data_IF_727854454654
#
_entry.id   IF_727854454654
#
_cell.length_a   1.000
_cell.length_b   1.000
_cell.length_c   1.000
_cell.angle_alpha   90.00
_cell.angle_beta   90.00
_cell.angle_gamma   90.00
#
_symmetry.space_group_name_H-M   'P 1'
#
loop_
_entity.id
_entity.type
_entity.pdbx_description
1 polymer ?
#
# COMPACT_ATOMS: atom_id res chain seq x y z
N UNK A 1 30.52 8.70 0.17
CA UNK A 1 30.45 7.48 0.06
C UNK A 1 29.11 6.99 0.41
N UNK A 2 28.99 6.93 1.63
CA UNK A 2 27.85 6.06 2.03
C UNK A 2 26.36 6.15 1.57
N UNK A 3 26.19 7.62 1.33
CA UNK A 3 25.08 7.67 0.50
C UNK A 3 24.75 7.30 -0.67
N UNK A 4 25.98 7.43 -1.50
CA UNK A 4 26.16 6.56 -2.91
C UNK A 4 25.99 5.41 -3.02
N UNK A 5 26.25 4.23 -1.95
CA UNK A 5 25.69 2.96 -1.56
C UNK A 5 24.57 2.80 -1.28
N UNK A 6 23.99 3.65 -0.36
CA UNK A 6 22.32 3.45 0.12
C UNK A 6 21.58 3.36 -1.61
N UNK A 7 21.89 4.65 -1.99
CA UNK A 7 21.19 4.63 -3.40
C UNK A 7 20.99 3.19 -4.27
N UNK A 8 22.30 2.84 -4.80
CA UNK A 8 22.60 2.04 -5.11
C UNK A 8 21.66 0.79 -5.08
N UNK A 9 22.02 0.62 -3.63
CA UNK A 9 21.05 -0.94 -3.23
C UNK A 9 19.72 -0.72 -3.09
N UNK A 10 19.09 1.17 -3.44
CA UNK A 10 17.94 0.95 -3.63
C UNK A 10 17.55 0.80 -5.39
N UNK A 11 18.09 1.30 -5.81
CA UNK A 11 17.80 0.66 -7.25
C UNK A 11 17.99 -0.65 -7.57
N UNK A 12 18.86 -1.13 -7.03
CA UNK A 12 19.11 -2.51 -7.01
C UNK A 12 18.01 -3.53 -6.87
N UNK A 13 17.43 -3.45 -5.50
CA UNK A 13 16.21 -3.57 -4.87
C UNK A 13 14.69 -3.39 -5.63
N UNK A 14 14.87 -1.84 -6.28
CA UNK A 14 13.83 -1.75 -6.78
C UNK A 14 13.83 -2.06 -8.69
N UNK A 15 15.05 -2.14 -9.15
CA UNK A 15 14.67 -3.46 -10.22
C UNK A 15 14.33 -4.73 -9.97
N UNK A 16 15.04 -5.36 -8.68
CA UNK A 16 14.99 -6.85 -8.32
C UNK A 16 13.10 -7.03 -8.56
N UNK A 17 12.37 -6.18 -7.67
CA UNK A 17 10.99 -6.08 -8.08
C UNK A 17 10.39 -5.99 -9.52
N UNK A 18 11.10 -5.23 -10.08
CA UNK A 18 10.20 -4.58 -11.33
C UNK A 18 10.68 -5.92 -12.26
N UNK A 19 11.56 -6.94 -12.14
CA UNK A 19 11.80 -7.86 -13.00
C UNK A 19 11.16 -9.12 -12.49
N UNK A 20 10.76 -9.07 -11.22
CA UNK A 20 10.16 -10.35 -11.02
C UNK A 20 8.28 -10.08 -10.96
N UNK A 21 7.79 -9.09 -10.88
CA UNK A 21 6.49 -8.53 -11.68
C UNK A 21 6.56 -8.60 -13.19
N UNK A 22 7.33 -8.09 -13.98
CA UNK A 22 7.74 -8.20 -15.19
C UNK A 22 7.86 -10.06 -15.82
N UNK A 23 8.28 -10.92 -15.13
CA UNK A 23 8.59 -11.91 -15.53
C UNK A 23 7.85 -13.06 -15.13
N UNK A 24 6.78 -12.61 -14.10
CA UNK A 24 5.74 -13.23 -13.81
C UNK A 24 4.30 -13.16 -14.53
N UNK A 25 4.11 -13.73 -16.09
CA UNK A 25 3.26 -13.57 -16.78
C UNK A 25 1.90 -14.36 -16.95
N UNK A 26 2.05 -15.18 -16.10
CA UNK A 26 0.87 -16.00 -15.44
C UNK A 26 0.59 -15.74 -14.17
N UNK A 27 0.45 -14.80 -13.83
CA UNK A 27 0.15 -13.40 -12.33
C UNK A 27 -0.10 -14.82 -11.39
N UNK A 28 0.67 -15.71 -11.08
CA UNK A 28 0.83 -16.48 -9.63
C UNK A 28 1.36 -15.65 -8.61
N UNK A 29 0.56 -15.98 -7.40
CA UNK A 29 0.81 -15.46 -6.38
C UNK A 29 2.34 -15.04 -6.21
N UNK A 30 2.96 -13.85 -5.67
CA UNK A 30 4.49 -13.55 -5.70
C UNK A 30 4.91 -13.35 -3.89
N UNK A 31 4.07 -14.15 -3.38
CA UNK A 31 3.98 -14.48 -1.70
C UNK A 31 4.80 -15.10 -1.14
N UNK A 32 5.01 -16.15 -2.17
CA UNK A 32 6.63 -16.59 -1.45
C UNK A 32 7.54 -16.73 -2.77
N UNK A 33 7.54 -15.79 -3.25
CA UNK A 33 9.22 -15.11 -4.19
C UNK A 33 9.93 -14.80 -2.53
N UNK A 34 10.98 -15.44 -2.82
CA UNK A 34 12.37 -15.00 -1.76
C UNK A 34 12.54 -13.80 -1.89
N UNK A 35 12.86 -13.07 -3.09
CA UNK A 35 13.05 -11.68 -3.23
C UNK A 35 12.30 -10.41 -2.86
N UNK A 36 11.02 -10.42 -2.87
CA UNK A 36 9.81 -10.12 -2.58
C UNK A 36 9.58 -10.24 -1.37
N UNK A 37 9.63 -11.26 -0.34
CA UNK A 37 9.72 -11.41 0.84
C UNK A 37 11.35 -10.68 1.68
N UNK A 38 11.97 -11.03 1.19
CA UNK A 38 13.38 -10.57 1.59
C UNK A 38 13.24 -9.11 1.72
N UNK A 39 12.63 -8.82 0.33
CA UNK A 39 12.70 -7.05 0.44
C UNK A 39 11.47 -6.44 1.32
N UNK A 40 10.49 -6.23 1.46
CA UNK A 40 9.44 -6.32 2.25
C UNK A 40 9.57 -6.54 3.99
N UNK A 41 10.45 -7.69 4.31
CA UNK A 41 10.14 -7.94 5.48
C UNK A 41 11.61 -7.29 6.06
N UNK A 42 12.33 -7.16 5.69
CA UNK A 42 13.44 -7.03 6.24
C UNK A 42 14.10 -5.21 6.08
N UNK A 43 13.62 -4.46 5.55
CA UNK A 43 13.67 -2.71 5.12
C UNK A 43 12.84 -2.47 5.99
N UNK A 44 13.42 -0.91 6.42
CA UNK A 44 12.74 -0.19 7.31
C UNK A 44 11.39 0.33 6.32
N UNK A 45 10.61 1.03 6.97
CA UNK A 45 9.23 1.76 6.51
C UNK A 45 9.62 2.95 5.67
N UNK A 46 10.84 4.05 5.93
CA UNK A 46 11.64 4.40 5.13
C UNK A 46 12.28 4.02 3.96
N UNK A 47 12.74 3.33 4.41
CA UNK A 47 13.55 2.63 2.45
C UNK A 47 12.80 1.75 1.89
N UNK A 48 11.31 1.44 2.64
CA UNK A 48 10.40 1.15 1.66
C UNK A 48 9.56 1.56 0.51
N UNK A 49 9.72 3.02 1.40
CA UNK A 49 8.53 4.21 0.82
C UNK A 49 9.65 4.76 -0.53
N UNK A 50 10.79 5.40 -0.26
CA UNK A 50 11.77 5.07 -1.56
C UNK A 50 11.64 4.01 -2.60
N UNK A 51 12.17 3.35 -1.96
CA UNK A 51 11.75 1.70 -3.15
C UNK A 51 10.45 2.17 -3.77
N UNK A 52 9.27 2.36 -3.41
CA UNK A 52 7.85 2.63 -3.78
C UNK A 52 8.01 3.92 -4.88
N UNK A 53 8.44 5.02 -4.67
CA UNK A 53 8.68 6.39 -4.92
C UNK A 53 9.79 5.58 -6.42
N UNK A 54 10.90 5.26 -6.02
CA UNK A 54 11.59 5.11 -7.39
C UNK A 54 11.17 3.84 -8.59
N UNK A 55 10.28 2.79 -7.71
CA UNK A 55 9.47 1.86 -8.81
C UNK A 55 8.56 2.85 -10.09
N UNK A 56 7.85 3.60 -9.60
CA UNK A 56 6.92 4.44 -9.93
C UNK A 56 7.67 5.21 -10.88
N UNK A 57 8.65 5.67 -10.58
CA UNK A 57 9.99 6.40 -11.66
C UNK A 57 10.31 5.41 -13.55
N UNK A 58 10.60 4.19 -12.17
CA UNK A 58 11.41 3.18 -13.57
C UNK A 58 10.20 2.30 -14.18
N UNK A 59 9.14 2.11 -13.99
CA UNK A 59 7.71 1.58 -14.61
C UNK A 59 6.37 2.35 -15.19
N UNK A 60 7.04 3.56 -15.39
CA UNK A 60 6.35 4.32 -16.23
C UNK A 60 5.42 4.65 -15.50
N UNK A 61 5.24 5.16 -14.20
CA UNK A 61 4.09 5.81 -13.46
C UNK A 61 3.48 4.73 -12.65
N UNK A 62 3.74 3.71 -13.20
CA UNK A 62 2.71 2.57 -12.32
C UNK A 62 3.34 2.63 -10.51
N UNK A 63 2.29 2.19 -9.75
CA UNK A 63 2.25 1.84 -8.57
C UNK A 63 2.43 0.34 -8.09
N UNK A 64 3.17 0.36 -7.37
CA UNK A 64 3.99 -1.13 -6.96
C UNK A 64 2.72 -2.19 -6.30
N UNK A 65 2.23 -1.52 -5.90
CA UNK A 65 1.03 -1.87 -4.67
C UNK A 65 -0.08 -2.27 -5.52
N UNK A 66 -0.49 -1.44 -6.99
CA UNK A 66 -0.98 -1.89 -7.78
C UNK A 66 -0.71 -3.31 -8.69
N UNK A 67 0.10 -3.13 -9.29
CA UNK A 67 0.96 -3.81 -9.92
C UNK A 67 0.81 -5.79 -9.01
N UNK A 68 1.53 -5.13 -7.80
CA UNK A 68 1.12 -6.47 -6.60
C UNK A 68 -0.52 -6.86 -6.80
N UNK A 69 -1.13 -6.28 -6.74
CA UNK A 69 -2.54 -6.50 -6.64
C UNK A 69 -3.20 -7.05 -7.73
N UNK A 70 -2.66 -6.95 -8.70
CA UNK A 70 -2.89 -8.14 -10.09
C UNK A 70 -3.08 -9.65 -9.72
N UNK A 71 -2.16 -9.82 -8.76
CA UNK A 71 -1.43 -11.27 -8.39
C UNK A 71 -2.13 -11.54 -6.96
N UNK A 72 -1.94 -10.88 -6.24
CA UNK A 72 -2.36 -11.02 -4.98
C UNK A 72 -2.97 -9.64 -4.51
N UNK A 73 -4.06 -9.57 -3.75
CA UNK A 73 -4.30 -8.79 -2.33
C UNK A 73 -3.69 -8.53 -1.31
N UNK A 74 -3.13 -9.91 -0.74
CA UNK A 74 -1.95 -9.31 0.55
C UNK A 74 -0.89 -8.55 0.13
N UNK A 75 -0.57 -8.82 -0.78
CA UNK A 75 0.57 -7.89 -1.47
C UNK A 75 0.42 -6.57 -1.61
N UNK A 76 -0.67 -6.53 -2.33
CA UNK A 76 -1.10 -4.97 -2.29
C UNK A 76 -1.19 -4.47 -0.97
N UNK A 77 -2.05 -4.81 0.11
CA UNK A 77 -2.02 -4.44 1.22
C UNK A 77 -1.28 -4.16 2.04
N UNK A 78 0.14 -5.01 1.66
CA UNK A 78 1.29 -5.20 2.74
C UNK A 78 2.05 -3.78 2.05
N UNK A 79 2.20 -3.40 0.85
CA UNK A 79 2.92 -2.63 0.57
C UNK A 79 1.99 -1.21 0.66
N UNK A 80 0.22 -0.90 0.30
CA UNK A 80 0.01 0.46 0.91
C UNK A 80 0.26 0.46 2.74
N UNK A 81 -0.12 -0.70 3.42
CA UNK A 81 0.98 -0.32 4.91
C UNK A 81 2.23 -0.08 5.09
N UNK A 82 2.76 -0.03 4.46
CA UNK A 82 4.18 -0.02 4.64
C UNK A 82 4.97 1.11 3.83
N UNK A 83 4.04 1.51 2.57
CA UNK A 83 4.53 2.48 2.02
C UNK A 83 3.04 3.97 1.69
N UNK A 84 1.98 3.46 1.65
CA UNK A 84 0.60 4.52 1.77
C UNK A 84 -0.22 3.85 2.58
N UNK A 85 -0.34 4.27 4.06
CA UNK A 85 -1.01 3.61 4.86
C UNK A 85 -2.77 3.84 4.87
N UNK A 86 -2.49 5.36 4.37
CA UNK A 86 -3.67 5.92 4.11
C UNK A 86 -4.73 5.54 3.15
N UNK A 87 -4.18 4.91 2.23
CA UNK A 87 -4.83 4.29 0.63
C UNK A 87 -5.11 3.19 1.20
N UNK A 88 -4.85 1.97 2.05
CA UNK A 88 -5.14 0.80 2.79
C UNK A 88 -6.27 1.28 3.77
N UNK A 89 -6.00 2.29 4.33
CA UNK A 89 -7.50 2.65 5.38
C UNK A 89 -8.52 3.00 4.61
N UNK A 90 -8.48 3.86 3.65
CA UNK A 90 -9.11 4.66 2.96
C UNK A 90 -10.48 3.38 2.47
N UNK A 91 -9.21 2.28 1.92
CA UNK A 91 -10.08 0.97 1.29
C UNK A 91 -10.99 0.44 2.06
N UNK A 92 -10.44 0.10 3.74
CA UNK A 92 -11.42 -0.38 4.53
C UNK A 92 -12.44 0.22 4.79
N UNK A 93 -12.63 1.57 5.12
CA UNK A 93 -13.60 2.70 5.31
C UNK A 93 -14.25 2.81 4.24
N UNK A 94 -14.31 2.88 2.65
CA UNK A 94 -15.09 2.31 1.42
C UNK A 94 -16.03 1.37 1.71
N UNK A 95 -14.99 -0.16 2.16
CA UNK A 95 -15.54 -1.34 2.24
C UNK A 95 -16.71 -1.50 3.45
N UNK A 96 -16.54 -1.01 4.43
CA UNK A 96 -17.09 -1.14 5.48
C UNK A 96 -18.32 0.16 5.81
N UNK A 97 -18.57 1.35 5.00
CA UNK A 97 -19.16 2.35 4.89
C UNK A 97 -20.19 2.49 3.43
N UNK A 98 -19.99 1.30 2.86
CA UNK A 98 -20.68 0.82 1.56
C UNK A 98 -21.82 -0.02 1.85
N UNK A 99 -21.54 -0.94 2.87
CA UNK A 99 -22.14 -2.20 3.71
C UNK A 99 -22.99 -1.78 4.47
N UNK A 100 -24.09 -1.32 4.19
CA UNK A 100 -24.97 -0.32 5.40
C UNK A 100 -25.95 -1.74 6.32
N UNK A 101 -25.16 -3.20 6.08
CA UNK A 101 -26.20 -4.16 6.63
C UNK A 101 -26.44 -3.74 8.50
N UNK A 102 -25.59 -3.26 8.94
CA UNK A 102 -25.33 -3.37 10.45
C UNK A 102 -24.38 -4.30 11.03
N UNK A 103 -23.47 -5.04 10.40
CA UNK A 103 -22.49 -5.84 10.49
C UNK A 103 -21.77 -5.26 11.49
N UNK A 104 -22.04 -6.54 12.77
CA UNK A 104 -20.62 -5.87 13.56
C UNK A 104 -19.35 -5.75 13.39
N UNK A 105 -18.80 -6.45 12.38
CA UNK A 105 -17.19 -6.65 11.65
C UNK A 105 -17.15 -5.33 11.48
N UNK A 106 -18.10 -4.92 10.73
CA UNK A 106 -17.58 -3.63 9.87
C UNK A 106 -17.95 -2.57 10.95
N UNK A 107 -18.90 -2.43 11.47
CA UNK A 107 -18.84 -0.86 12.34
C UNK A 107 -17.27 -1.27 13.59
N UNK A 108 -17.14 -2.66 13.65
CA UNK A 108 -15.66 -2.49 14.12
C UNK A 108 -14.31 -2.31 13.62
N UNK A 109 -14.60 -2.40 12.33
CA UNK A 109 -13.23 -2.25 11.51
C UNK A 109 -13.08 -0.41 11.71
N UNK A 110 -14.48 0.18 11.39
CA UNK A 110 -14.62 1.48 11.24
C UNK A 110 -13.91 2.34 12.52
N UNK A 111 -14.39 1.83 13.88
CA UNK A 111 -13.71 2.19 15.09
C UNK A 111 -12.71 2.35 15.16
N UNK A 112 -11.94 1.30 14.94
CA UNK A 112 -10.83 0.46 14.73
C UNK A 112 -9.90 1.80 13.90
N UNK A 113 -10.28 2.29 13.15
CA UNK A 113 -10.01 2.95 12.13
C UNK A 113 -9.85 4.52 12.69
N UNK A 114 -10.94 5.02 12.75
CA UNK A 114 -10.67 5.75 13.71
C UNK A 114 -10.41 5.90 15.08
N UNK A 115 -10.52 5.39 15.54
CA UNK A 115 -9.64 4.93 16.93
C UNK A 115 -7.87 5.32 16.78
N UNK A 116 -7.35 4.70 16.16
CA UNK A 116 -6.32 4.26 16.19
C UNK A 116 -5.55 5.51 15.55
N UNK A 117 -6.15 6.20 14.03
CA UNK A 117 -5.87 7.24 13.63
C UNK A 117 -5.86 8.61 13.92
N UNK A 118 -6.74 9.14 15.16
CA UNK A 118 -6.95 10.17 15.37
C UNK A 118 -5.79 11.24 15.67
N UNK A 119 -5.23 10.70 15.92
CA UNK A 119 -4.26 11.68 16.44
C UNK A 119 -3.13 11.94 15.35
N UNK A 120 -2.47 10.93 14.18
CA UNK A 120 -1.70 10.92 13.36
C UNK A 120 -1.72 10.55 11.73
N UNK A 121 -2.80 10.13 11.50
CA UNK A 121 -2.87 10.16 10.20
C UNK A 121 -4.45 10.05 9.94
N UNK A 122 -5.51 10.80 10.33
CA UNK A 122 -7.04 11.07 9.90
C UNK A 122 -6.72 12.29 9.15
N UNK A 123 -6.15 13.30 8.97
CA UNK A 123 -6.26 14.32 7.70
C UNK A 123 -5.71 13.58 6.63
N UNK A 124 -4.63 12.81 6.70
CA UNK A 124 -4.24 12.29 4.71
C UNK A 124 -5.24 10.94 4.67
N UNK A 125 -5.80 10.31 5.76
CA UNK A 125 -7.07 9.36 5.17
C UNK A 125 -8.03 10.34 4.83
N UNK A 126 -9.09 11.55 5.27
CA UNK A 126 -9.98 12.09 4.50
C UNK A 126 -9.53 12.76 3.54
N UNK A 127 -8.26 13.26 3.08
CA UNK A 127 -7.85 13.49 2.03
C UNK A 127 -7.87 12.92 0.62
N UNK A 128 -7.18 11.41 1.18
CA UNK A 128 -7.53 10.35 0.27
C UNK A 128 -8.86 9.62 0.00
N UNK A 129 -9.55 9.61 0.85
CA UNK A 129 -10.59 9.31 0.86
C UNK A 129 -12.14 10.54 0.15
N UNK A 130 -11.90 11.82 0.32
CA UNK A 130 -12.42 12.83 -0.80
C UNK A 130 -12.20 12.60 -2.09
N UNK A 131 -10.19 12.22 -2.04
CA UNK A 131 -9.90 12.19 -3.81
C UNK A 131 -10.56 10.73 -4.69
N UNK A 132 -10.53 9.98 -3.64
CA UNK A 132 -11.14 8.27 -3.97
C UNK A 132 -12.38 8.31 -4.77
N UNK A 133 -13.25 8.81 -3.70
CA UNK A 133 -14.93 8.66 -3.61
C UNK A 133 -15.25 9.79 -4.14
N UNK A 134 -15.25 11.41 -4.46
CA UNK A 134 -15.66 12.27 -4.31
C UNK A 134 -16.82 13.05 -3.40
N UNK A 135 -16.52 11.99 -2.26
CA UNK A 135 -17.98 12.74 -0.98
C UNK A 135 -16.98 12.44 0.20
N UNK A 136 -16.86 13.49 1.16
CA UNK A 136 -16.38 14.29 2.37
C UNK A 136 -16.60 13.11 3.25
N UNK A 137 -15.81 12.34 3.84
CA UNK A 137 -15.68 11.45 4.89
C UNK A 137 -17.05 11.68 5.95
N UNK A 138 -17.43 13.28 5.91
CA UNK A 138 -18.42 14.22 7.11
C UNK A 138 -19.58 13.61 6.30
N UNK A 139 -19.68 13.52 5.01
CA UNK A 139 -21.08 13.30 4.89
C UNK A 139 -21.77 11.77 5.09
N UNK A 140 -21.49 11.34 5.43
CA UNK A 140 -21.89 9.25 5.72
C UNK A 140 -21.97 9.26 7.01
N UNK A 141 -22.50 10.10 7.67
CA UNK A 141 -22.54 9.28 9.14
C UNK A 141 -24.02 10.05 9.56
#
# INVERSE_FOLDING_TARGET
MKVERLRKTMQNRCKTLASVIKNNTEKKSLVEDEQVLRILTTKSKLHLKEVCEQYNKISDGKNLDEDFGITDLRLQETVQCLCAPQKYFTKVLEQSLQNNDGNKRLKKAVTRVIVTRADNGMKDIKEEFKKKLSVDLYQNW
#
